data_IF_257431796753
#
_entry.id   IF_257431796753
#
_cell.length_a   1.000
_cell.length_b   1.000
_cell.length_c   1.000
_cell.angle_alpha   90.00
_cell.angle_beta   90.00
_cell.angle_gamma   90.00
#
_symmetry.space_group_name_H-M   'P 1'
#
loop_
_entity.id
_entity.type
_entity.pdbx_description
1 polymer ?
#
# COMPACT_ATOMS: atom_id res chain seq x y z
N UNK A 1 5.61 7.78 -4.30
CA UNK A 1 5.18 7.38 -5.39
C UNK A 1 4.03 8.18 -6.03
N UNK A 2 3.28 8.59 -7.29
CA UNK A 2 2.15 8.98 -7.46
C UNK A 2 1.60 8.70 -8.36
N UNK A 3 0.26 8.45 -7.83
CA UNK A 3 -0.89 7.96 -9.14
C UNK A 3 -0.67 7.82 -10.49
N UNK A 4 0.11 9.28 -11.06
CA UNK A 4 0.42 9.65 -12.21
C UNK A 4 1.50 9.41 -13.01
N UNK A 5 2.54 8.96 -12.75
CA UNK A 5 3.93 8.39 -13.35
C UNK A 5 3.27 6.74 -13.62
N UNK A 6 2.12 6.53 -13.27
CA UNK A 6 1.90 5.45 -13.33
C UNK A 6 1.09 5.01 -14.64
N UNK A 7 0.85 4.01 -15.35
CA UNK A 7 -0.16 4.02 -16.15
C UNK A 7 -1.63 4.12 -15.55
N UNK A 8 -2.33 4.67 -14.31
CA UNK A 8 -3.79 4.85 -14.23
C UNK A 8 -3.87 6.57 -14.17
N UNK A 9 -5.42 5.84 -14.32
CA UNK A 9 -6.61 7.08 -13.78
C UNK A 9 -6.18 7.29 -12.53
N UNK A 10 -6.28 8.80 -12.18
CA UNK A 10 -6.37 8.72 -10.26
C UNK A 10 -8.31 8.56 -10.35
N UNK A 11 -8.62 7.89 -9.83
CA UNK A 11 -10.06 7.10 -9.42
C UNK A 11 -11.25 8.25 -8.95
N UNK A 12 -12.31 8.54 -9.09
CA UNK A 12 -13.40 9.14 -9.45
C UNK A 12 -13.62 9.61 -7.83
N UNK A 13 -13.42 8.40 -7.48
CA UNK A 13 -14.00 8.59 -6.02
C UNK A 13 -13.05 9.18 -4.74
N UNK A 14 -11.23 9.35 -5.16
CA UNK A 14 -10.63 10.14 -4.72
C UNK A 14 -10.36 11.57 -5.64
N UNK A 15 -11.47 12.10 -6.21
CA UNK A 15 -11.58 13.19 -6.96
C UNK A 15 -12.83 13.74 -6.20
N UNK A 16 -13.57 13.08 -5.85
CA UNK A 16 -14.91 13.28 -5.35
C UNK A 16 -14.30 13.62 -3.32
N UNK A 17 -13.72 12.72 -3.12
CA UNK A 17 -12.82 13.72 -1.44
C UNK A 17 -12.40 14.71 -1.42
N UNK A 18 -11.65 14.99 -2.82
CA UNK A 18 -10.66 16.20 -3.10
C UNK A 18 -12.06 17.51 -3.27
N UNK A 19 -13.26 17.07 -3.51
CA UNK A 19 -14.20 17.90 -3.76
C UNK A 19 -14.99 18.44 -2.90
N UNK A 20 -15.12 17.19 -1.70
CA UNK A 20 -15.55 17.26 -0.11
C UNK A 20 -15.13 17.65 0.79
N UNK A 21 -13.45 17.32 0.38
CA UNK A 21 -12.56 18.46 1.42
C UNK A 21 -12.57 19.96 0.84
N UNK A 22 -13.00 20.39 -0.31
CA UNK A 22 -13.07 21.52 -0.44
C UNK A 22 -14.31 22.17 0.56
N UNK A 23 -15.19 21.79 0.14
CA UNK A 23 -16.65 21.43 1.02
C UNK A 23 -16.43 21.63 2.54
N UNK A 24 -15.67 20.79 3.52
CA UNK A 24 -15.63 20.73 4.55
C UNK A 24 -14.80 22.33 4.87
N UNK A 25 -13.69 22.66 4.29
CA UNK A 25 -12.88 24.10 4.35
C UNK A 25 -13.60 24.77 4.33
N UNK A 26 -14.39 24.93 3.72
CA UNK A 26 -15.39 26.23 3.48
C UNK A 26 -16.79 26.67 4.21
N UNK A 27 -16.70 25.33 5.06
CA UNK A 27 -18.17 25.02 5.96
C UNK A 27 -17.30 25.41 7.48
N UNK A 28 -16.08 24.67 7.39
CA UNK A 28 -15.53 24.89 9.04
C UNK A 28 -14.35 25.51 9.25
N UNK A 29 -13.81 26.01 8.24
CA UNK A 29 -12.47 26.77 7.92
C UNK A 29 -11.07 25.74 8.11
N UNK A 30 -11.82 24.39 8.30
CA UNK A 30 -10.20 23.49 8.56
C UNK A 30 -10.50 22.69 7.17
N UNK A 31 -8.87 21.92 6.95
CA UNK A 31 -9.04 20.84 6.10
C UNK A 31 -9.84 19.57 6.62
N UNK A 32 -9.82 18.46 5.97
CA UNK A 32 -10.55 17.54 6.45
C UNK A 32 -9.29 16.33 6.79
N UNK A 33 -7.77 16.34 6.78
CA UNK A 33 -7.31 15.77 7.91
C UNK A 33 -6.81 16.42 9.54
N UNK A 34 -7.61 17.51 10.11
CA UNK A 34 -7.82 18.20 11.09
C UNK A 34 -8.81 17.17 11.95
N UNK A 35 -9.73 16.65 11.03
CA UNK A 35 -10.62 16.02 11.61
C UNK A 35 -10.38 14.58 11.60
N UNK A 36 -9.67 13.74 10.34
CA UNK A 36 -9.46 11.93 10.39
C UNK A 36 -7.78 12.08 10.72
N UNK A 37 -6.93 12.67 10.08
CA UNK A 37 -5.77 12.46 10.55
C UNK A 37 -5.35 12.14 9.52
N UNK A 38 -5.67 12.10 8.28
CA UNK A 38 -5.37 11.79 6.84
C UNK A 38 -5.06 12.36 6.16
N UNK A 39 -4.20 12.79 5.29
CA UNK A 39 -4.18 13.70 4.46
C UNK A 39 -4.10 12.94 2.97
N UNK A 40 -5.27 12.84 2.03
CA UNK A 40 -4.97 12.13 0.36
C UNK A 40 -4.41 13.32 -0.24
N UNK A 41 -3.72 12.55 -1.36
CA UNK A 41 -3.22 13.06 -2.32
C UNK A 41 -4.00 12.77 -4.01
N UNK A 42 -4.09 13.91 -4.11
CA UNK A 42 -4.65 13.72 -5.49
C UNK A 42 -4.40 14.03 -6.93
N UNK A 43 -2.90 14.82 -6.92
CA UNK A 43 -2.10 16.06 -7.90
C UNK A 43 -1.09 15.26 -8.61
N UNK A 44 -0.93 15.52 -9.56
CA UNK A 44 0.04 15.25 -10.88
C UNK A 44 1.42 15.51 -10.37
N UNK A 45 1.15 16.77 -10.02
CA UNK A 45 2.11 18.23 -10.25
C UNK A 45 3.31 17.81 -8.91
N UNK A 46 3.27 16.63 -7.96
CA UNK A 46 4.22 16.63 -7.13
C UNK A 46 4.95 15.36 -7.74
N UNK A 47 5.47 15.71 -8.80
CA UNK A 47 6.22 15.12 -9.60
C UNK A 47 7.55 14.63 -9.20
N UNK A 48 8.03 13.34 -9.39
CA UNK A 48 9.16 13.07 -8.72
C UNK A 48 9.21 12.37 -7.43
N UNK A 49 8.94 11.11 -7.64
CA UNK A 49 9.21 10.84 -6.17
C UNK A 49 10.60 10.28 -5.35
N UNK A 50 11.08 11.63 -5.75
CA UNK A 50 12.50 11.90 -5.19
C UNK A 50 12.66 11.30 -3.43
N UNK A 51 11.55 10.56 -2.85
CA UNK A 51 11.16 10.03 -1.65
C UNK A 51 10.30 8.93 -1.96
N UNK A 52 11.26 7.78 -1.00
CA UNK A 52 10.66 6.65 -0.64
C UNK A 52 10.53 5.84 0.64
N UNK A 53 9.94 5.03 1.46
CA UNK A 53 10.39 4.31 2.78
C UNK A 53 11.38 3.17 2.09
N UNK A 54 12.28 2.47 2.84
CA UNK A 54 12.68 0.97 2.29
C UNK A 54 11.48 0.21 2.30
N UNK A 55 10.65 0.22 2.98
CA UNK A 55 9.86 -0.42 3.07
C UNK A 55 8.25 -0.33 2.10
N UNK A 56 8.46 0.19 1.32
CA UNK A 56 7.50 1.03 0.35
C UNK A 56 7.29 -0.29 -0.50
N UNK A 57 6.02 -0.49 -0.89
CA UNK A 57 5.66 -1.70 -2.01
C UNK A 57 6.54 -1.18 -3.35
N UNK A 58 7.49 -1.76 -4.20
CA UNK A 58 7.52 -1.47 -5.72
C UNK A 58 6.70 -1.06 -6.52
N UNK A 59 5.61 -1.73 -6.27
CA UNK A 59 4.11 -1.68 -7.23
C UNK A 59 3.04 -0.78 -6.31
N UNK A 60 3.51 -0.32 -4.83
CA UNK A 60 2.57 1.12 -4.19
C UNK A 60 2.30 2.13 -4.92
N UNK A 61 1.01 2.41 -5.09
CA UNK A 61 0.96 3.88 -5.37
C UNK A 61 0.57 4.54 -4.06
N UNK A 62 1.38 5.68 -3.34
CA UNK A 62 0.72 6.49 -2.51
C UNK A 62 -0.75 7.09 -2.90
N UNK A 63 -1.46 7.38 -1.76
CA UNK A 63 -2.59 7.58 -1.82
C UNK A 63 -2.96 8.52 -0.71
N UNK A 64 -2.95 8.61 0.11
CA UNK A 64 -2.59 8.93 1.77
C UNK A 64 -1.61 8.89 2.30
N UNK A 65 -1.29 9.95 3.64
CA UNK A 65 -0.49 9.51 4.47
C UNK A 65 -1.07 10.17 5.88
N UNK A 66 -0.77 9.68 6.81
CA UNK A 66 -1.32 10.42 8.43
C UNK A 66 -0.24 11.66 8.58
N UNK A 67 0.69 12.18 8.18
CA UNK A 67 1.53 12.98 8.57
C UNK A 67 2.21 12.99 10.22
N UNK A 68 2.46 11.54 10.25
CA UNK A 68 2.69 11.28 11.64
C UNK A 68 3.71 9.83 11.14
N UNK A 69 5.26 10.08 11.47
CA UNK A 69 5.75 8.40 11.56
C UNK A 69 6.36 7.95 10.47
N UNK A 70 5.83 8.75 8.99
CA UNK A 70 6.03 8.02 7.72
C UNK A 70 4.91 7.24 7.61
N UNK A 71 3.89 7.05 8.47
CA UNK A 71 2.79 6.17 7.82
C UNK A 71 1.93 7.02 6.84
N UNK A 72 1.26 5.91 5.74
CA UNK A 72 0.89 6.03 4.75
C UNK A 72 0.29 4.92 4.14
N UNK A 73 -1.01 4.99 3.10
CA UNK A 73 -1.26 4.07 2.14
C UNK A 73 -1.52 4.22 0.61
N UNK A 74 -1.39 2.95 0.39
CA UNK A 74 -1.10 2.77 -1.31
C UNK A 74 -1.85 2.01 -1.49
N UNK A 75 -2.46 1.99 -2.92
CA UNK A 75 -3.14 1.37 -3.78
C UNK A 75 -2.07 0.34 -4.43
N UNK A 76 -2.06 -1.22 -4.44
CA UNK A 76 -1.82 -2.37 -4.70
C UNK A 76 -2.07 -2.71 -5.84
N UNK A 77 -1.16 -2.16 -6.97
CA UNK A 77 -1.14 -2.27 -8.06
C UNK A 77 -0.94 -3.65 -9.28
N UNK A 78 -0.71 -4.87 -8.32
CA UNK A 78 -0.26 -6.27 -8.01
C UNK A 78 0.74 -6.43 -9.57
N UNK A 79 1.67 -5.29 -9.39
CA UNK A 79 2.85 -4.88 -10.75
C UNK A 79 1.94 -4.78 -11.84
N UNK A 80 1.12 -3.78 -12.17
CA UNK A 80 0.44 -4.00 -13.53
C UNK A 80 -0.69 -5.10 -13.44
N UNK A 81 -0.98 -6.04 -12.89
CA UNK A 81 -2.15 -6.73 -12.80
C UNK A 81 -3.37 -6.06 -12.70
N UNK A 82 -3.46 -4.82 -11.91
CA UNK A 82 -4.56 -3.93 -11.42
C UNK A 82 -4.87 -3.33 -12.16
N UNK A 83 -6.24 -3.45 -13.24
CA UNK A 83 -6.52 -2.85 -14.75
C UNK A 83 -6.75 -1.36 -14.24
N UNK A 84 -7.26 -0.78 -12.92
CA UNK A 84 -7.48 0.52 -12.60
C UNK A 84 -7.53 0.85 -10.88
N UNK A 85 -7.01 1.72 -10.37
CA UNK A 85 -6.94 1.94 -9.16
C UNK A 85 -8.30 2.34 -8.42
N UNK A 86 -9.32 2.15 -9.23
CA UNK A 86 -11.22 2.04 -8.47
C UNK A 86 -11.11 0.47 -7.75
N UNK A 87 -10.78 -0.33 -8.33
CA UNK A 87 -10.63 -1.83 -8.02
C UNK A 87 -9.03 -2.55 -6.85
N UNK A 88 -7.95 -1.40 -7.12
CA UNK A 88 -6.99 -1.96 -6.58
C UNK A 88 -7.36 -1.86 -5.24
N UNK A 89 -6.28 -2.66 -4.47
CA UNK A 89 -6.41 -3.34 -2.96
C UNK A 89 -5.36 -2.31 -2.17
N UNK A 90 -6.17 -1.34 -0.98
CA UNK A 90 -4.95 -0.58 -0.50
C UNK A 90 -4.45 -1.44 1.01
N UNK A 91 -3.03 -1.30 0.65
CA UNK A 91 -2.25 -1.64 2.19
C UNK A 91 -2.15 -0.25 2.69
N UNK A 92 -1.43 -0.23 4.03
CA UNK A 92 -0.67 0.44 4.60
C UNK A 92 0.22 -0.08 4.86
N UNK A 93 1.21 1.03 4.81
CA UNK A 93 3.36 0.67 5.54
C UNK A 93 2.94 1.98 6.63
N UNK A 94 3.59 1.10 7.18
CA UNK A 94 4.48 1.76 8.77
C UNK A 94 5.70 1.48 8.89
N UNK A 95 6.66 2.25 8.44
CA UNK A 95 8.24 2.00 8.52
C UNK A 95 8.56 1.64 9.79
N UNK A 96 7.73 1.97 11.33
CA UNK A 96 8.29 1.77 12.49
C UNK A 96 7.75 0.21 12.92
N UNK A 97 7.05 -0.18 12.25
CA UNK A 97 6.03 -1.16 13.15
C UNK A 97 6.78 -2.61 12.89
N UNK A 98 6.96 -3.54 14.10
CA UNK A 98 7.36 -4.34 14.35
C UNK A 98 7.62 -5.87 13.84
N UNK A 99 6.43 -6.67 13.39
CA UNK A 99 5.81 -7.56 13.08
C UNK A 99 5.93 -7.59 11.40
N UNK A 100 5.40 -6.69 10.66
CA UNK A 100 5.45 -6.18 9.70
C UNK A 100 5.28 -4.95 8.82
N UNK A 101 5.87 -3.99 8.15
CA UNK A 101 6.04 -3.08 7.59
C UNK A 101 4.56 -2.91 6.56
N UNK A 102 4.52 -3.57 5.82
CA UNK A 102 2.89 -3.27 4.98
C UNK A 102 2.36 -4.41 5.56
N UNK A 103 1.24 -4.09 5.28
CA UNK A 103 -0.09 -4.77 5.41
C UNK A 103 -1.62 -4.19 4.62
N UNK A 104 -2.17 -5.41 4.58
CA UNK A 104 -3.49 -5.87 4.02
C UNK A 104 -5.08 -5.11 4.46
N UNK A 105 -5.00 -3.19 3.86
CA UNK A 105 -6.20 -3.00 4.88
C UNK A 105 -7.65 -2.98 4.23
N UNK A 106 -7.67 -2.41 2.78
CA UNK A 106 -8.76 -2.54 2.55
C UNK A 106 -8.93 -3.21 1.02
N UNK A 107 -10.14 -3.75 0.12
CA UNK A 107 -10.24 -4.61 -0.85
C UNK A 107 -10.23 -3.38 -1.95
N UNK A 108 -10.67 -2.07 -1.57
CA UNK A 108 -10.32 -0.84 -2.44
C UNK A 108 -10.55 0.29 -1.93
N UNK A 109 -10.75 1.21 -2.36
CA UNK A 109 -11.12 3.31 -1.82
C UNK A 109 -11.75 3.42 -1.44
N UNK A 110 -13.51 2.64 -2.04
CA UNK A 110 -14.62 2.42 -1.32
C UNK A 110 -14.41 1.67 -0.09
N UNK A 111 -13.90 0.58 -0.07
CA UNK A 111 -13.84 0.08 1.45
C UNK A 111 -13.49 0.30 2.21
N UNK A 112 -12.06 1.07 1.66
CA UNK A 112 -10.93 1.80 2.35
C UNK A 112 -11.65 3.18 3.24
N UNK A 113 -12.10 4.14 2.74
CA UNK A 113 -13.48 5.05 2.95
C UNK A 113 -14.43 4.91 4.12
N UNK A 114 -15.11 3.58 3.87
CA UNK A 114 -15.86 2.95 4.45
C UNK A 114 -15.76 2.51 5.66
N UNK A 115 -14.72 1.52 6.27
CA UNK A 115 -13.66 1.34 7.06
C UNK A 115 -13.32 2.09 8.16
N UNK A 116 -12.47 3.41 7.28
CA UNK A 116 -12.26 4.20 8.32
C UNK A 116 -13.25 5.08 8.59
N UNK A 117 -14.28 5.69 8.01
CA UNK A 117 -15.88 6.37 8.49
C UNK A 117 -16.52 5.00 9.98
N UNK A 118 -16.24 3.33 9.75
CA UNK A 118 -17.04 2.89 10.89
C UNK A 118 -15.66 2.86 11.91
N UNK A 119 -14.54 2.40 11.53
CA UNK A 119 -13.69 2.38 12.62
C UNK A 119 -13.11 4.18 13.39
N UNK A 120 -13.61 5.34 13.17
CA UNK A 120 -13.51 6.53 13.09
C UNK A 120 -11.61 6.53 13.55
N UNK A 121 -10.87 6.10 13.50
CA UNK A 121 -9.98 6.09 13.68
C UNK A 121 -8.59 5.57 12.73
N UNK A 122 -7.89 6.18 12.15
CA UNK A 122 -6.52 5.95 11.40
C UNK A 122 -6.01 4.51 11.65
N UNK A 123 -5.72 4.54 13.44
CA UNK A 123 -4.47 3.44 13.70
C UNK A 123 -5.73 2.04 14.07
N UNK A 124 -6.65 1.86 13.94
CA UNK A 124 -7.22 0.90 13.88
C UNK A 124 -7.55 -0.01 12.59
N UNK A 125 -7.03 0.56 11.74
CA UNK A 125 -6.73 -0.13 10.42
C UNK A 125 -5.59 -1.24 10.28
N UNK A 126 -4.90 -0.86 11.28
CA UNK A 126 -3.88 -2.02 11.44
C UNK A 126 -4.34 -3.35 11.95
N UNK A 127 -3.65 -4.10 11.33
CA UNK A 127 -4.22 -5.59 11.81
C UNK A 127 -4.38 -6.21 13.14
N UNK A 128 -3.54 -5.82 13.81
CA UNK A 128 -2.70 -6.20 15.49
C UNK A 128 -3.50 -5.16 16.48
N UNK A 129 -4.46 -3.76 15.79
CA UNK A 129 -4.98 -2.58 16.74
C UNK A 129 -6.53 -3.70 17.03
N UNK A 130 -6.58 -4.57 17.74
CA UNK A 130 -8.19 -5.10 18.08
C UNK A 130 -8.34 -4.48 19.24
N UNK A 131 -7.83 -2.75 19.92
CA UNK A 131 -8.41 -2.29 20.36
C UNK A 131 -8.92 -1.35 19.39
N UNK A 132 -10.64 -1.40 19.54
CA UNK A 132 -11.46 -0.28 19.08
C UNK A 132 -12.32 0.56 19.68
N UNK A 133 -11.09 1.07 20.39
CA UNK A 133 -10.91 2.21 21.14
C UNK A 133 -11.72 3.61 20.10
N UNK A 134 -13.00 3.36 20.24
CA UNK A 134 -13.74 4.90 19.85
C UNK A 134 -12.83 5.77 20.39
N UNK A 135 -11.88 6.54 19.69
CA UNK A 135 -11.13 7.98 20.61
C UNK A 135 -12.04 8.94 20.60
N UNK A 136 -11.95 9.55 21.72
CA UNK A 136 -12.89 11.05 22.08
C UNK A 136 -12.87 11.74 20.91
N UNK A 137 -14.17 10.96 20.64
CA UNK A 137 -14.85 11.83 19.21
C UNK A 137 -15.36 12.96 19.45
N UNK A 138 -14.64 13.79 19.23
CA UNK A 138 -15.84 15.46 20.23
C UNK A 138 -17.32 15.44 18.45
N UNK A 139 -17.85 16.40 18.96
CA UNK A 139 -18.54 16.73 18.05
C UNK A 139 -18.87 16.95 17.09
N UNK A 140 -17.85 17.33 16.61
CA UNK A 140 -17.61 18.24 15.07
C UNK A 140 -16.97 17.07 14.58
N UNK A 141 -16.03 15.98 14.82
CA UNK A 141 -15.34 15.11 14.34
C UNK A 141 -16.64 13.84 13.67
N UNK A 142 -17.75 14.04 14.32
CA UNK A 142 -18.67 13.30 14.51
C UNK A 142 -19.56 13.24 13.36
N UNK A 143 -19.91 14.89 13.09
CA UNK A 143 -20.33 15.32 12.36
C UNK A 143 -19.65 15.34 10.70
N UNK A 144 -18.49 15.63 10.86
CA UNK A 144 -18.29 15.36 9.33
C UNK A 144 -18.19 13.91 9.56
N UNK A 145 -18.33 12.81 10.06
CA UNK A 145 -18.29 11.24 9.56
C UNK A 145 -19.91 11.33 9.28
N UNK A 146 -20.75 11.35 9.41
CA UNK A 146 -22.25 11.78 9.03
C UNK A 146 -22.10 12.59 7.70
N UNK A 147 -21.20 13.46 7.51
CA UNK A 147 -21.16 14.13 6.24
C UNK A 147 -21.12 13.12 5.19
N UNK A 148 -19.40 12.74 5.37
CA UNK A 148 -19.13 11.63 4.85
C UNK A 148 -20.39 10.54 4.28
N UNK A 149 -20.58 10.14 5.17
CA UNK A 149 -21.95 8.59 4.84
C UNK A 149 -22.74 9.52 3.37
N UNK A 150 -23.25 10.02 4.25
CA UNK A 150 -24.30 11.51 3.47
C UNK A 150 -23.82 11.82 1.84
N UNK A 151 -22.97 12.12 2.03
CA UNK A 151 -22.33 12.57 0.29
C UNK A 151 -21.29 11.77 -0.30
N UNK A 152 -20.59 10.60 0.16
CA UNK A 152 -20.84 9.08 -0.64
C UNK A 152 -21.50 8.25 -0.69
N UNK A 153 -23.31 8.43 -0.34
CA UNK A 153 -24.10 7.69 0.18
C UNK A 153 -23.64 5.75 0.65
N UNK A 154 -22.48 5.63 1.91
CA UNK A 154 -21.98 4.98 2.13
C UNK A 154 -22.81 4.61 3.69
N UNK A 155 -22.86 2.79 3.93
CA UNK A 155 -23.35 2.55 5.05
C UNK A 155 -22.02 1.88 5.39
N UNK A 156 -21.87 2.08 7.39
CA UNK A 156 -20.58 1.57 7.83
C UNK A 156 -20.75 0.21 7.81
N UNK A 157 -19.66 -0.66 7.74
CA UNK A 157 -19.62 -2.12 8.11
C UNK A 157 -19.94 -2.38 9.81
N UNK A 158 -21.09 -3.83 9.66
CA UNK A 158 -21.57 -4.05 10.34
C UNK A 158 -20.94 -4.61 11.29
N UNK A 159 -19.99 -5.27 10.82
CA UNK A 159 -18.71 -6.30 11.23
C UNK A 159 -17.18 -5.94 11.03
N UNK A 160 -16.39 -5.23 11.16
CA UNK A 160 -15.57 -4.26 10.46
C UNK A 160 -14.03 -5.66 10.65
N UNK A 161 -14.21 -6.55 11.60
CA UNK A 161 -13.26 -7.79 11.63
C UNK A 161 -13.90 -9.06 10.82
N UNK A 162 -14.93 -9.11 10.31
CA UNK A 162 -15.71 -10.24 9.63
C UNK A 162 -15.10 -9.64 8.13
N UNK A 163 -15.35 -8.20 8.17
CA UNK A 163 -14.73 -8.37 6.35
C UNK A 163 -13.05 -8.29 6.25
N UNK A 164 -11.89 -7.92 6.97
CA UNK A 164 -10.48 -8.40 7.42
C UNK A 164 -10.58 -9.15 7.30
N UNK A 165 -11.00 -10.01 7.78
CA UNK A 165 -10.67 -12.06 7.33
C UNK A 165 -11.23 -12.09 5.94
N UNK A 166 -12.17 -12.17 5.37
CA UNK A 166 -12.88 -11.96 4.10
C UNK A 166 -11.56 -11.54 3.33
N UNK A 167 -11.86 -10.39 3.34
CA UNK A 167 -10.64 -9.83 2.51
C UNK A 167 -9.19 -10.42 2.64
N UNK A 168 -8.57 -10.81 3.69
CA UNK A 168 -7.19 -11.27 3.91
C UNK A 168 -7.49 -12.94 3.21
N UNK A 169 -8.57 -13.53 3.00
CA UNK A 169 -9.44 -14.85 2.51
C UNK A 169 -9.69 -15.22 1.45
N UNK A 170 -9.80 -14.07 0.68
CA UNK A 170 -9.93 -13.00 -0.92
C UNK A 170 -8.58 -13.29 -1.50
N UNK A 171 -7.79 -12.29 -0.65
CA UNK A 171 -6.31 -12.03 -0.81
C UNK A 171 -5.52 -13.53 -1.04
N UNK A 172 -5.38 -14.10 -0.07
CA UNK A 172 -4.72 -15.55 -0.30
C UNK A 172 -5.05 -16.48 -1.28
N UNK A 173 -6.34 -16.77 -1.58
CA UNK A 173 -7.05 -17.38 -2.66
C UNK A 173 -6.39 -16.77 -4.10
N UNK A 174 -6.11 -15.25 -4.11
CA UNK A 174 -5.82 -14.88 -5.58
C UNK A 174 -4.13 -14.63 -5.65
N UNK A 175 -3.92 -14.84 -4.80
CA UNK A 175 -1.99 -15.16 -5.20
C UNK A 175 -1.81 -16.22 -5.53
N UNK A 176 -0.49 -16.40 -6.52
CA UNK A 176 0.02 -17.50 -7.17
C UNK A 176 1.27 -17.89 -6.36
N UNK A 177 2.07 -16.47 -5.36
CA UNK A 177 2.82 -17.08 -4.75
C UNK A 177 2.84 -16.22 -3.22
N UNK A 178 2.74 -16.55 -1.65
CA UNK A 178 2.80 -16.05 -1.26
C UNK A 178 4.49 -15.31 -0.58
N UNK A 179 4.21 -13.63 0.36
CA UNK A 179 5.00 -13.39 0.56
C UNK A 179 5.00 -13.35 2.69
N UNK A 180 6.11 -13.06 3.07
CA UNK A 180 5.94 -12.70 4.48
C UNK A 180 4.92 -12.40 5.17
N UNK A 181 4.91 -11.23 5.03
CA UNK A 181 3.54 -10.41 5.30
C UNK A 181 2.04 -10.32 4.84
N UNK A 182 1.79 -11.71 3.89
CA UNK A 182 0.66 -12.24 3.72
C UNK A 182 0.05 -11.48 2.33
N UNK A 183 1.14 -10.41 1.32
CA UNK A 183 0.14 -9.80 0.82
C UNK A 183 0.34 -10.32 -0.86
N UNK A 184 1.42 -11.45 -0.81
CA UNK A 184 1.78 -12.43 -2.13
C UNK A 184 1.73 -11.87 -3.58
N UNK A 185 2.05 -12.67 -4.47
CA UNK A 185 2.78 -12.22 -5.92
C UNK A 185 0.95 -12.82 -6.42
N UNK A 186 0.51 -12.27 -7.32
CA UNK A 186 -0.79 -12.58 -8.34
C UNK A 186 0.13 -13.19 -9.59
N UNK A 187 -0.60 -14.01 -10.07
CA UNK A 187 -0.12 -14.05 -11.20
C UNK A 187 0.13 -12.87 -12.87
N UNK A 188 1.44 -13.10 -13.15
CA UNK A 188 1.87 -11.69 -13.61
C UNK A 188 2.45 -12.36 -15.36
N UNK A 189 2.71 -13.69 -15.11
CA UNK A 189 3.16 -14.41 -16.49
C UNK A 189 2.37 -15.99 -16.76
N UNK A 190 2.73 -16.27 -17.88
CA UNK A 190 2.38 -18.09 -18.09
C UNK A 190 3.03 -18.87 -17.43
N UNK A 191 4.14 -18.35 -16.53
CA UNK A 191 4.99 -19.72 -16.15
C UNK A 191 4.31 -20.43 -14.54
N UNK A 192 4.56 -21.42 -14.83
CA UNK A 192 3.63 -22.71 -13.42
C UNK A 192 4.45 -22.76 -12.45
N UNK A 193 5.90 -22.36 -12.86
CA UNK A 193 6.61 -23.50 -11.60
C UNK A 193 7.25 -22.28 -11.05
N UNK A 194 6.59 -22.10 -9.77
CA UNK A 194 7.27 -20.95 -8.51
C UNK A 194 8.13 -21.29 -7.45
N UNK A 195 9.46 -21.15 -7.21
CA UNK A 195 10.28 -20.89 -6.16
C UNK A 195 10.05 -19.88 -4.89
N UNK A 196 9.97 -20.18 -3.67
CA UNK A 196 10.63 -18.82 -3.04
C UNK A 196 11.68 -18.70 -2.45
N UNK A 197 12.36 -17.30 -2.35
CA UNK A 197 13.70 -17.00 -2.10
C UNK A 197 13.67 -16.91 -0.51
N UNK A 198 14.53 -17.47 0.46
CA UNK A 198 14.30 -17.66 1.95
C UNK A 198 15.01 -16.59 2.10
N UNK A 199 14.62 -15.53 2.93
CA UNK A 199 15.26 -14.32 3.28
C UNK A 199 15.02 -14.73 4.86
N UNK A 200 16.31 -15.05 5.44
CA UNK A 200 16.77 -15.26 7.31
C UNK A 200 15.95 -13.58 7.77
N UNK A 201 15.76 -14.05 9.39
CA UNK A 201 15.23 -13.59 9.50
C UNK A 201 16.30 -12.09 10.19
N UNK A 202 17.60 -12.40 10.01
CA UNK A 202 18.76 -11.78 10.86
C UNK A 202 19.49 -10.53 9.47
N UNK A 203 18.37 -10.58 8.38
CA UNK A 203 18.64 -9.98 6.93
C UNK A 203 19.98 -10.34 6.18
N UNK A 204 20.73 -11.35 6.42
CA UNK A 204 21.98 -11.38 5.67
C UNK A 204 21.69 -12.31 4.64
N UNK A 205 21.64 -11.74 3.52
CA UNK A 205 22.00 -12.36 2.01
C UNK A 205 23.25 -12.60 1.19
N UNK A 206 23.20 -13.63 0.40
CA UNK A 206 24.46 -14.07 -0.43
C UNK A 206 24.16 -12.95 -1.75
N UNK A 207 24.50 -12.24 -1.75
CA UNK A 207 24.37 -11.54 -3.26
C UNK A 207 24.90 -12.87 -4.37
N UNK A 208 25.32 -13.70 -4.41
CA UNK A 208 25.78 -14.72 -5.55
C UNK A 208 24.31 -15.72 -5.16
N UNK A 209 24.19 -15.98 -4.37
CA UNK A 209 22.91 -17.10 -3.35
C UNK A 209 21.50 -16.33 -5.00
N UNK A 210 21.36 -15.14 -3.62
CA UNK A 210 20.37 -14.40 -5.07
C UNK A 210 20.07 -14.19 -6.16
N UNK A 211 21.45 -13.80 -6.86
CA UNK A 211 21.68 -13.74 -8.49
C UNK A 211 21.62 -15.13 -8.70
N UNK A 212 21.88 -16.19 -8.84
CA UNK A 212 21.96 -17.66 -8.68
C UNK A 212 20.03 -17.93 -8.70
N UNK A 213 19.54 -17.49 -7.77
CA UNK A 213 17.82 -17.64 -7.84
C UNK A 213 17.41 -17.04 -9.07
N UNK A 214 17.63 -15.28 -8.84
CA UNK A 214 16.93 -14.74 -10.24
C UNK A 214 17.26 -15.24 -11.59
N UNK A 215 18.52 -15.88 -11.58
CA UNK A 215 18.66 -16.12 -12.69
C UNK A 215 17.67 -17.30 -13.81
N UNK A 216 16.93 -18.38 -12.61
CA UNK A 216 16.28 -19.14 -12.81
C UNK A 216 14.94 -19.43 -12.27
N UNK A 217 14.61 -18.43 -12.04
CA UNK A 217 13.60 -17.77 -11.26
C UNK A 217 12.13 -17.70 -12.33
N UNK A 218 10.80 -17.88 -11.96
CA UNK A 218 9.98 -16.99 -13.02
C UNK A 218 9.69 -15.82 -12.39
N UNK A 219 9.09 -14.59 -13.21
CA UNK A 219 8.71 -13.40 -12.95
C UNK A 219 8.34 -13.74 -11.63
N UNK A 220 6.81 -14.17 -11.35
CA UNK A 220 6.56 -14.46 -10.04
C UNK A 220 7.48 -14.99 -8.63
N UNK A 221 8.03 -15.53 -8.81
CA UNK A 221 9.56 -15.91 -7.44
C UNK A 221 9.95 -14.72 -7.55
N UNK A 222 10.16 -13.72 -8.61
CA UNK A 222 11.56 -12.51 -8.13
C UNK A 222 10.93 -11.87 -7.60
N UNK A 223 9.70 -11.43 -8.09
CA UNK A 223 8.67 -10.17 -7.54
C UNK A 223 8.56 -10.45 -6.34
N UNK A 224 7.82 -12.08 -5.78
CA UNK A 224 7.43 -12.12 -4.17
C UNK A 224 9.25 -12.18 -3.22
N UNK A 225 10.31 -12.53 -3.66
CA UNK A 225 11.73 -12.54 -3.07
C UNK A 225 12.21 -10.98 -3.08
N UNK A 226 11.67 -10.01 -4.38
CA UNK A 226 12.02 -8.44 -3.88
C UNK A 226 11.25 -8.14 -2.72
N UNK A 227 9.85 -8.45 -2.77
CA UNK A 227 8.77 -7.85 -1.81
C UNK A 227 9.35 -8.12 -0.32
N UNK A 228 10.03 -10.11 -0.12
CA UNK A 228 10.09 -10.14 1.13
C UNK A 228 11.57 -9.48 1.56
N UNK A 229 12.39 -9.17 0.64
CA UNK A 229 13.76 -8.61 0.95
C UNK A 229 13.57 -6.76 1.08
N UNK A 230 12.95 -6.68 0.88
CA UNK A 230 12.42 -5.22 1.31
C UNK A 230 11.59 -5.56 2.78
N UNK A 231 10.47 -5.80 3.04
CA UNK A 231 10.11 -6.09 4.39
C UNK A 231 11.04 -6.68 5.30
N UNK A 232 11.98 -7.46 4.94
CA UNK A 232 13.78 -7.88 5.53
C UNK A 232 14.50 -6.14 5.63
N UNK A 233 14.22 -5.19 5.08
CA UNK A 233 14.72 -4.28 5.25
C UNK A 233 16.03 -4.17 4.25
N UNK A 234 16.32 -5.19 3.60
CA UNK A 234 17.78 -6.06 3.11
C UNK A 234 17.87 -5.18 1.82
N UNK A 235 16.70 -4.27 1.13
CA UNK A 235 17.55 -3.64 -0.10
C UNK A 235 17.79 -2.46 0.00
N UNK A 236 18.56 -1.70 1.01
CA UNK A 236 19.01 -0.74 1.24
C UNK A 236 20.67 -0.41 0.88
N UNK A 237 21.29 -1.59 0.58
CA UNK A 237 22.56 -1.94 0.17
C UNK A 237 22.34 -1.03 -1.60
N UNK A 238 23.00 -0.74 -2.18
CA UNK A 238 23.44 -0.29 -3.58
C UNK A 238 24.10 -1.81 -4.62
N UNK A 239 24.72 -2.71 -4.12
CA UNK A 239 25.09 -3.61 -4.82
C UNK A 239 24.05 -5.07 -4.79
N UNK A 240 23.46 -4.75 -3.32
CA UNK A 240 22.07 -6.08 -3.31
C UNK A 240 21.01 -5.28 -4.31
N UNK A 241 21.09 -3.90 -4.38
CA UNK A 241 19.77 -3.88 -5.08
C UNK A 241 19.74 -3.12 -6.68
N UNK A 242 20.87 -2.67 -6.89
CA UNK A 242 21.25 -3.06 -8.55
C UNK A 242 20.74 -3.96 -9.16
N UNK A 243 21.10 -5.27 -8.90
CA UNK A 243 20.41 -6.39 -9.96
C UNK A 243 18.86 -6.15 -10.20
N UNK A 244 18.45 -7.03 -8.82
CA UNK A 244 17.11 -6.72 -8.86
C UNK A 244 16.40 -5.34 -9.90
N UNK A 245 17.01 -4.51 -9.71
CA UNK A 245 16.71 -2.96 -10.23
C UNK A 245 16.96 -3.70 -12.18
N UNK A 246 18.11 -4.04 -12.46
CA UNK A 246 18.48 -4.52 -13.51
C UNK A 246 17.53 -5.52 -14.53
N UNK A 247 17.05 -6.50 -13.17
CA UNK A 247 16.27 -7.38 -13.98
C UNK A 247 14.85 -7.13 -14.19
N UNK A 248 14.25 -6.02 -12.97
CA UNK A 248 13.01 -5.70 -13.08
C UNK A 248 13.19 -4.90 -14.94
N UNK A 249 13.97 -4.61 -14.87
CA UNK A 249 13.97 -3.27 -16.34
C UNK A 249 13.83 -4.09 -17.36
N UNK A 250 14.62 -5.27 -17.31
CA UNK A 250 14.69 -6.80 -18.62
C UNK A 250 13.19 -7.27 -18.47
N UNK A 251 12.45 -7.41 -17.74
CA UNK A 251 11.08 -7.70 -17.54
C UNK A 251 10.13 -7.12 -17.69
N UNK A 252 10.85 -5.66 -17.66
CA UNK A 252 9.61 -4.52 -18.32
C UNK A 252 8.52 -4.10 -17.21
N UNK A 253 9.22 -4.17 -15.84
CA UNK A 253 9.16 -3.47 -14.71
C UNK A 253 9.58 -2.15 -14.72
N UNK A 254 9.19 -1.56 -15.42
CA UNK A 254 9.77 -0.24 -15.49
C UNK A 254 9.78 0.60 -14.56
N UNK A 255 8.23 0.84 -14.20
CA UNK A 255 7.72 1.36 -12.77
C UNK A 255 8.59 1.19 -11.64
N UNK A 256 8.33 0.14 -11.26
CA UNK A 256 8.57 -0.73 -9.78
C UNK A 256 9.84 -0.67 -10.03
N UNK A 257 11.06 -1.30 -11.51
CA UNK A 257 12.55 -0.53 -11.16
C UNK A 257 12.70 0.46 -10.07
N UNK A 258 12.41 1.57 -11.00
CA UNK A 258 12.25 3.19 -10.71
C UNK A 258 12.12 3.19 -9.19
N UNK A 259 10.84 2.53 -8.57
CA UNK A 259 10.81 2.73 -7.37
C UNK A 259 11.82 2.17 -6.07
N UNK A 260 12.31 0.63 -6.39
CA UNK A 260 13.08 -0.18 -5.97
C UNK A 260 14.59 1.10 -6.14
N UNK A 261 14.81 1.76 -7.06
CA UNK A 261 15.30 2.57 -7.40
C UNK A 261 15.81 3.89 -5.75
N UNK A 262 14.78 4.18 -5.90
CA UNK A 262 14.78 5.20 -5.16
C UNK A 262 15.31 5.38 -3.70
N UNK A 263 13.94 3.57 -3.57
CA UNK A 263 14.24 3.29 -1.95
C UNK A 263 15.52 2.65 -1.07
N UNK A 264 16.35 2.44 -2.27
CA UNK A 264 17.75 2.12 -1.84
C UNK A 264 18.42 3.62 -1.88
N UNK A 265 18.14 4.43 -2.27
CA UNK A 265 18.96 5.98 -2.18
C UNK A 265 18.63 6.56 -1.04
N UNK A 266 17.34 6.27 -0.33
CA UNK A 266 16.77 7.71 0.81
C UNK A 266 17.87 6.50 2.12
N UNK A 267 18.62 5.64 1.92
CA UNK A 267 19.03 5.13 3.45
C UNK A 267 20.65 5.52 3.12
#
# INVERSE_FOLDING_TARGET
MSIRTTKYKVPNLLKQIQAFEELIQKETGKDLDHYMGVQFHYDKAQEECDFAYHCDPIDGIEMASTGFDGIHFSFLTDHGAAKDLDHAAIVLVDPSWHEYHVSLVASNLKDFLRLFITTKNVFSLQPEDDSYKNGEINEDTDYIYRRLLEYFELTPFEDPVAYRNEMIDARSRSVMLPTRNGLGVVQVSSDQHHASFDVDEDGDIDLSELQTFFAKASVESKLASIRDLQEATVLTDDELTDFPVEDLQNAGFIEEAKMLKVIATDY
#
